data_IF_672272172037
#
_entry.id   IF_672272172037
#
_cell.length_a   1.000
_cell.length_b   1.000
_cell.length_c   1.000
_cell.angle_alpha   90.00
_cell.angle_beta   90.00
_cell.angle_gamma   90.00
#
_symmetry.space_group_name_H-M   'P 1'
#
loop_
_entity.id
_entity.type
_entity.pdbx_description
1 polymer ?
#
# COMPACT_ATOMS: atom_id res chain seq x y z
N UNK A 1 -6.46 35.78 -17.35
CA UNK A 1 -6.81 36.17 -16.24
C UNK A 1 -8.31 36.92 -16.02
N UNK A 2 -9.23 36.13 -16.07
CA UNK A 2 -10.41 36.78 -15.73
C UNK A 2 -11.25 36.47 -14.45
N UNK A 3 -12.13 37.89 -13.93
CA UNK A 3 -12.64 37.67 -12.86
C UNK A 3 -13.33 36.31 -12.16
N UNK A 4 -13.66 35.71 -13.30
CA UNK A 4 -14.49 34.47 -13.98
C UNK A 4 -13.16 33.20 -13.30
N UNK A 5 -12.46 33.27 -13.52
CA UNK A 5 -11.15 31.97 -14.12
C UNK A 5 -10.33 32.46 -13.42
N UNK A 6 -10.14 31.31 -11.76
CA UNK A 6 -8.45 32.00 -10.74
C UNK A 6 -7.27 31.31 -11.54
N UNK A 7 -7.30 31.03 -12.13
CA UNK A 7 -6.14 30.39 -13.06
C UNK A 7 -6.34 30.05 -14.33
N UNK A 8 -7.36 30.63 -14.76
CA UNK A 8 -7.40 30.82 -16.06
C UNK A 8 -8.13 29.40 -17.08
N UNK A 9 -8.26 29.02 -18.20
CA UNK A 9 -8.59 28.07 -19.13
C UNK A 9 -7.71 27.51 -19.78
N UNK A 10 -7.91 26.19 -20.20
CA UNK A 10 -7.35 25.65 -20.88
C UNK A 10 -7.27 25.90 -22.54
N UNK A 11 -6.74 24.79 -23.29
CA UNK A 11 -7.23 25.53 -24.95
C UNK A 11 -8.69 25.27 -25.13
N UNK A 12 -9.35 24.48 -24.73
CA UNK A 12 -10.70 24.53 -24.94
C UNK A 12 -11.73 25.19 -23.93
N UNK A 13 -11.13 25.89 -23.50
CA UNK A 13 -12.31 26.84 -22.45
C UNK A 13 -12.07 26.55 -20.92
N UNK A 14 -12.10 24.80 -20.58
CA UNK A 14 -12.29 24.66 -19.49
C UNK A 14 -11.56 25.27 -17.98
N UNK A 15 -12.29 25.61 -17.08
CA UNK A 15 -11.57 25.77 -16.13
C UNK A 15 -10.39 24.93 -15.40
N UNK A 16 -9.55 25.37 -14.94
CA UNK A 16 -8.08 24.75 -15.11
C UNK A 16 -8.28 24.28 -13.18
N UNK A 17 -8.90 25.37 -12.90
CA UNK A 17 -8.98 25.07 -11.35
C UNK A 17 -10.11 24.15 -10.52
N UNK A 18 -11.12 23.99 -11.47
CA UNK A 18 -12.19 23.11 -11.28
C UNK A 18 -12.11 21.72 -11.54
N UNK A 19 -10.87 21.51 -12.90
CA UNK A 19 -10.11 20.44 -13.17
C UNK A 19 -9.19 19.92 -12.46
N UNK A 20 -7.96 20.22 -11.88
CA UNK A 20 -7.62 20.38 -10.89
C UNK A 20 -7.83 19.89 -9.44
N UNK A 21 -8.90 20.33 -9.00
CA UNK A 21 -9.70 19.63 -7.97
C UNK A 21 -10.53 18.48 -7.92
N UNK A 22 -11.23 18.43 -9.26
CA UNK A 22 -11.80 17.33 -9.55
C UNK A 22 -10.98 16.15 -9.77
N UNK A 23 -9.53 16.64 -10.38
CA UNK A 23 -8.71 15.16 -10.59
C UNK A 23 -8.43 15.03 -9.46
N UNK A 24 -7.52 15.76 -8.74
CA UNK A 24 -7.22 15.61 -7.25
C UNK A 24 -7.64 14.55 -6.17
N UNK A 25 -9.23 15.24 -6.51
CA UNK A 25 -10.09 14.57 -5.72
C UNK A 25 -9.92 12.88 -6.01
N UNK A 26 -10.12 12.84 -7.21
CA UNK A 26 -9.92 11.03 -8.23
C UNK A 26 -8.77 10.36 -8.10
N UNK A 27 -7.51 11.24 -7.95
CA UNK A 27 -6.50 10.68 -7.55
C UNK A 27 -5.88 10.21 -6.31
N UNK A 28 -6.37 11.06 -5.36
CA UNK A 28 -6.07 11.13 -3.66
C UNK A 28 -6.78 9.45 -3.13
N UNK A 29 -8.06 9.91 -3.77
CA UNK A 29 -9.23 8.48 -3.49
C UNK A 29 -8.77 7.21 -3.74
N UNK A 30 -8.04 6.78 -5.50
CA UNK A 30 -7.80 5.86 -5.89
C UNK A 30 -6.04 5.52 -4.98
N UNK A 31 -5.51 6.18 -4.45
CA UNK A 31 -4.24 6.44 -4.11
C UNK A 31 -4.81 6.27 -2.45
N UNK A 32 -5.26 6.74 -1.74
CA UNK A 32 -5.90 6.22 -0.79
C UNK A 32 -6.00 4.65 -0.28
N UNK A 33 -7.04 4.00 -1.17
CA UNK A 33 -8.01 3.02 -1.28
C UNK A 33 -6.94 1.85 -1.85
N UNK A 34 -5.86 2.18 -2.41
CA UNK A 34 -4.50 1.38 -3.39
C UNK A 34 -3.78 0.81 -2.00
N UNK A 35 -3.32 1.89 -1.27
CA UNK A 35 -2.21 2.45 0.08
C UNK A 35 -2.85 1.19 1.32
N UNK A 36 -4.29 1.39 1.78
CA UNK A 36 -5.44 0.43 2.59
C UNK A 36 -5.24 -0.63 2.01
N UNK A 37 -5.52 -0.71 0.84
CA UNK A 37 -5.26 -2.68 0.38
C UNK A 37 -4.13 -3.46 0.54
N UNK A 38 -3.05 -2.19 0.08
CA UNK A 38 -1.39 -2.70 0.37
C UNK A 38 -1.01 -2.81 1.86
N UNK A 39 -1.71 -2.13 2.78
CA UNK A 39 -1.57 -2.34 4.21
C UNK A 39 -2.65 -3.57 4.62
N UNK A 40 -3.60 -3.73 4.32
CA UNK A 40 -4.29 -5.25 4.51
C UNK A 40 -3.83 -5.90 4.26
N UNK A 41 -3.39 -6.28 2.71
CA UNK A 41 -2.66 -7.26 2.73
C UNK A 41 -1.07 -7.61 3.37
N UNK A 42 -0.31 -6.50 3.15
CA UNK A 42 1.22 -6.48 3.96
C UNK A 42 1.23 -6.80 5.07
N UNK A 43 0.30 -6.04 5.55
CA UNK A 43 0.07 -6.27 7.35
C UNK A 43 0.31 -7.72 7.85
N UNK A 44 -1.65 -8.30 7.26
CA UNK A 44 -2.01 -9.46 7.49
C UNK A 44 -0.61 -10.62 7.06
N UNK A 45 -0.28 -10.42 6.00
CA UNK A 45 0.96 -11.51 5.70
C UNK A 45 1.92 -11.32 6.26
N UNK A 46 2.53 -10.04 6.32
CA UNK A 46 3.67 -9.47 7.45
C UNK A 46 4.09 -10.32 9.22
N UNK A 47 2.37 -10.22 9.83
CA UNK A 47 1.96 -10.34 10.68
C UNK A 47 1.83 -12.06 10.76
N UNK A 48 1.03 -12.75 10.08
CA UNK A 48 0.92 -14.21 9.74
C UNK A 48 2.53 -14.91 9.95
N UNK A 49 3.26 -14.03 8.77
CA UNK A 49 4.77 -14.50 8.59
C UNK A 49 5.98 -14.78 10.09
N UNK A 50 5.97 -13.40 10.77
CA UNK A 50 6.29 -13.21 12.24
C UNK A 50 5.56 -14.03 13.01
N UNK A 51 4.75 -14.76 13.09
CA UNK A 51 3.84 -15.63 14.08
C UNK A 51 3.93 -17.02 14.10
N UNK A 52 3.88 -17.34 12.47
CA UNK A 52 3.87 -18.72 12.21
C UNK A 52 5.36 -19.02 12.42
N UNK A 53 6.65 -18.32 11.69
CA UNK A 53 8.20 -19.06 12.18
C UNK A 53 8.37 -19.95 11.19
N UNK A 54 9.50 -20.52 10.93
CA UNK A 54 9.66 -21.03 10.18
C UNK A 54 9.54 -21.54 8.37
N UNK A 55 8.31 -22.47 8.20
CA UNK A 55 8.79 -22.86 6.60
C UNK A 55 7.55 -21.59 5.83
N UNK A 56 6.25 -21.20 6.62
CA UNK A 56 5.66 -20.29 6.23
C UNK A 56 6.70 -19.02 5.72
N UNK A 57 6.68 -18.75 6.84
CA UNK A 57 7.72 -16.86 6.95
C UNK A 57 8.48 -17.47 5.70
N UNK A 58 9.90 -18.36 5.66
CA UNK A 58 10.67 -18.74 4.71
C UNK A 58 9.41 -18.51 3.26
N UNK A 59 8.56 -19.21 2.95
CA UNK A 59 7.77 -19.29 1.63
C UNK A 59 7.22 -17.76 1.30
N UNK A 60 6.86 -17.09 2.27
CA UNK A 60 6.17 -15.77 1.98
C UNK A 60 6.92 -14.41 1.76
N UNK A 61 8.29 -14.69 2.37
CA UNK A 61 10.00 -14.24 2.45
C UNK A 61 10.47 -13.62 0.79
N UNK A 62 9.95 -15.09 0.88
CA UNK A 62 11.10 -15.42 -0.93
C UNK A 62 10.19 -15.38 -1.88
N UNK A 63 8.57 -15.45 -1.61
CA UNK A 63 7.44 -15.12 -2.85
C UNK A 63 7.79 -13.16 -3.05
N UNK A 64 7.78 -12.55 -1.47
CA UNK A 64 8.00 -11.02 -1.27
C UNK A 64 9.53 -10.44 -2.33
N UNK A 65 10.38 -11.20 -1.91
CA UNK A 65 12.07 -11.21 -2.82
C UNK A 65 12.05 -11.21 -4.00
N UNK A 66 11.62 -12.45 -4.61
CA UNK A 66 10.78 -12.32 -6.15
C UNK A 66 10.07 -11.52 -6.99
N UNK A 67 9.10 -10.90 -6.00
CA UNK A 67 8.21 -9.96 -6.07
C UNK A 67 9.08 -8.31 -5.99
N UNK A 68 9.95 -8.23 -5.12
CA UNK A 68 10.69 -6.88 -5.36
C UNK A 68 11.83 -7.15 -6.35
N UNK A 69 12.14 -7.90 -6.84
CA UNK A 69 13.42 -7.70 -7.57
C UNK A 69 13.33 -7.14 -8.81
N UNK A 70 11.73 -7.13 -9.32
CA UNK A 70 11.46 -6.58 -10.47
C UNK A 70 11.40 -5.35 -10.39
N UNK A 71 11.51 -3.98 -10.92
CA UNK A 71 11.41 -2.53 -10.96
C UNK A 71 9.69 -2.44 -11.09
N UNK A 72 9.05 -1.76 -9.64
CA UNK A 72 7.53 -1.68 -9.08
C UNK A 72 6.77 -1.24 -10.78
N UNK A 73 7.42 -0.44 -11.51
CA UNK A 73 6.95 0.73 -11.94
C UNK A 73 6.51 0.12 -13.66
N UNK A 74 7.99 -0.97 -13.73
CA UNK A 74 8.05 -1.67 -14.93
C UNK A 74 7.15 -2.45 -15.10
N UNK A 75 7.02 -3.48 -14.09
CA UNK A 75 6.10 -4.54 -13.65
C UNK A 75 4.50 -4.17 -13.51
N UNK A 76 4.47 -3.00 -12.69
CA UNK A 76 3.10 -2.19 -13.15
C UNK A 76 2.57 -2.15 -14.51
N UNK A 77 3.77 -1.70 -15.10
CA UNK A 77 3.60 -1.55 -17.14
C UNK A 77 3.07 -2.97 -17.35
N UNK A 78 3.60 -3.47 -17.72
CA UNK A 78 3.47 -5.09 -17.70
C UNK A 78 2.39 -5.24 -17.78
N UNK A 79 1.96 -5.77 -16.21
CA UNK A 79 0.75 -6.13 -16.06
C UNK A 79 -0.38 -5.30 -16.58
N UNK A 80 -0.69 -4.22 -16.67
CA UNK A 80 -1.40 -2.73 -17.32
C UNK A 80 -1.75 -3.40 -18.08
N UNK A 81 -1.05 -3.64 -19.04
CA UNK A 81 -0.65 -4.16 -20.48
C UNK A 81 -1.33 -5.07 -20.50
N UNK A 82 -1.03 -6.23 -20.15
CA UNK A 82 -2.02 -7.78 -20.02
C UNK A 82 -3.50 -7.60 -19.42
N UNK A 83 -3.83 -7.20 -18.11
CA UNK A 83 -4.69 -6.97 -18.07
C UNK A 83 -5.47 -5.79 -18.54
N UNK A 84 -4.94 -4.69 -18.79
CA UNK A 84 -6.19 -3.38 -19.11
C UNK A 84 -5.93 -2.44 -17.93
N UNK A 85 -6.04 -1.58 -18.48
CA UNK A 85 -5.67 -0.23 -17.42
C UNK A 85 -7.36 0.34 -16.64
N UNK A 86 -7.68 -0.22 -16.47
CA UNK A 86 -9.06 -0.05 -15.48
C UNK A 86 -8.54 0.11 -14.45
N UNK A 87 -9.47 0.87 -13.84
CA UNK A 87 -9.36 1.87 -12.33
C UNK A 87 -8.88 0.81 -11.10
N UNK A 88 -9.35 0.11 -11.46
CA UNK A 88 -9.76 -1.57 -10.39
C UNK A 88 -8.09 -2.28 -10.58
N UNK A 89 -7.84 -2.68 -11.31
CA UNK A 89 -6.52 -3.32 -12.17
C UNK A 89 -5.70 -2.51 -11.56
N UNK A 90 -5.51 -1.20 -11.65
CA UNK A 90 -4.90 -0.22 -11.38
C UNK A 90 -4.32 -0.50 -9.82
N UNK A 91 -5.55 -0.18 -9.11
CA UNK A 91 -5.70 -0.25 -7.49
C UNK A 91 -5.10 -2.12 -7.10
N UNK A 92 -5.33 -2.87 -7.72
CA UNK A 92 -5.03 -4.26 -7.42
C UNK A 92 -3.75 -4.49 -7.25
N UNK A 93 -2.91 -4.10 -8.71
CA UNK A 93 -2.22 -4.32 -8.98
C UNK A 93 -1.13 -3.51 -8.73
N UNK A 94 -1.12 -2.16 -8.22
CA UNK A 94 -0.19 -1.45 -7.56
C UNK A 94 -0.18 -1.79 -5.53
N UNK A 95 -1.26 -2.10 -5.71
CA UNK A 95 -1.53 -2.84 -4.15
C UNK A 95 -0.65 -3.85 -3.70
N UNK A 96 -0.74 -4.82 -4.34
CA UNK A 96 -0.12 -6.10 -4.46
C UNK A 96 1.47 -5.72 -4.76
N UNK A 97 1.84 -4.87 -5.54
CA UNK A 97 3.28 -4.80 -5.62
C UNK A 97 3.70 -3.86 -4.41
N UNK A 98 2.88 -3.05 -3.62
CA UNK A 98 3.56 -2.21 -2.50
C UNK A 98 3.19 -2.98 -1.18
N UNK A 99 2.41 -3.45 -1.37
CA UNK A 99 2.10 -4.99 -0.09
C UNK A 99 3.49 -5.48 0.30
N UNK A 100 4.38 -5.56 -0.66
CA UNK A 100 5.15 -6.72 -0.45
C UNK A 100 6.48 -5.55 0.49
N UNK A 101 6.68 -4.57 0.34
CA UNK A 101 7.36 -3.48 1.13
C UNK A 101 6.51 -3.54 3.05
N UNK A 102 5.32 -3.23 2.78
CA UNK A 102 4.92 -3.12 4.19
C UNK A 102 5.01 -4.64 4.32
N UNK A 103 4.54 -5.50 3.85
CA UNK A 103 4.79 -7.00 4.44
C UNK A 103 6.72 -6.86 4.98
N UNK A 104 7.15 -6.35 4.76
CA UNK A 104 8.85 -6.42 5.22
C UNK A 104 8.94 -5.35 6.40
N UNK A 105 8.39 -4.49 6.31
CA UNK A 105 8.42 -3.75 7.82
C UNK A 105 7.34 -4.12 8.75
N UNK A 106 6.47 -4.66 8.57
CA UNK A 106 5.59 -5.19 9.93
C UNK A 106 5.96 -6.70 10.09
N UNK A 107 6.53 -7.57 8.96
CA UNK A 107 7.51 -8.81 9.56
C UNK A 107 8.79 -8.26 11.23
N UNK A 108 9.46 -7.05 10.18
CA UNK A 108 10.71 -6.96 10.95
C UNK A 108 9.72 -6.49 11.93
N UNK A 109 9.11 -5.58 12.50
CA UNK A 109 8.47 -4.69 13.88
C UNK A 109 8.25 -5.84 14.15
N UNK A 110 7.54 -6.75 14.05
CA UNK A 110 6.60 -7.77 14.74
C UNK A 110 6.95 -8.99 15.23
N UNK A 111 8.68 -9.34 14.80
CA UNK A 111 9.56 -10.19 15.18
C UNK A 111 9.82 -9.64 16.50
N UNK A 112 10.02 -8.74 16.35
CA UNK A 112 10.53 -7.97 18.22
C UNK A 112 9.99 -8.11 19.14
N UNK A 113 8.28 -7.44 18.40
CA UNK A 113 7.54 -7.78 19.88
C UNK A 113 6.72 -9.26 20.25
N UNK A 114 6.83 -9.96 19.43
CA UNK A 114 6.85 -11.18 19.57
C UNK A 114 7.35 -12.04 20.43
N UNK A 115 8.62 -11.81 20.45
CA UNK A 115 9.67 -12.50 21.60
C UNK A 115 9.44 -11.43 22.85
N UNK A 116 8.82 -10.68 23.18
CA UNK A 116 8.45 -9.84 25.00
C UNK A 116 7.96 -10.93 25.46
N UNK A 117 8.44 -10.21 26.75
CA UNK A 117 7.72 -11.14 28.07
C UNK A 117 6.26 -11.07 27.83
N UNK A 118 5.60 -10.37 27.87
CA UNK A 118 4.02 -10.26 27.99
C UNK A 118 3.22 -10.73 26.43
N UNK A 119 3.96 -11.08 25.74
CA UNK A 119 2.89 -11.97 24.84
C UNK A 119 3.63 -12.97 25.15
N UNK A 120 4.58 -13.53 25.46
CA UNK A 120 4.68 -15.01 26.51
C UNK A 120 4.15 -14.96 27.44
N UNK A 121 3.95 -14.33 28.36
CA UNK A 121 2.66 -14.04 29.52
C UNK A 121 1.74 -14.46 28.99
N UNK A 122 1.39 -14.03 27.85
CA UNK A 122 -0.39 -14.55 27.51
C UNK A 122 -0.71 -15.67 26.75
N UNK A 123 0.48 -16.43 26.22
CA UNK A 123 0.63 -17.69 25.68
C UNK A 123 0.27 -18.34 27.05
N UNK A 124 1.14 -18.10 28.03
CA UNK A 124 1.04 -19.25 29.04
C UNK A 124 0.02 -18.80 30.15
N UNK A 125 -1.05 -18.00 29.79
CA UNK A 125 -2.32 -17.91 29.96
C UNK A 125 -3.74 -18.65 28.99
N UNK A 126 -3.30 -19.38 28.12
CA UNK A 126 -4.18 -19.97 27.25
C UNK A 126 -4.66 -19.03 25.99
N UNK A 127 -4.41 -17.77 25.73
CA UNK A 127 -4.73 -16.74 24.91
C UNK A 127 -4.34 -17.29 23.26
N UNK A 128 -6.12 -17.07 22.34
CA UNK A 128 -5.47 -17.94 20.95
C UNK A 128 -4.63 -16.60 20.29
N UNK A 129 -4.00 -17.02 19.16
CA UNK A 129 -3.14 -16.54 18.28
C UNK A 129 -3.97 -15.49 18.21
N UNK A 130 -5.17 -15.15 17.59
CA UNK A 130 -6.02 -13.91 17.26
C UNK A 130 -6.00 -13.00 18.18
N UNK A 131 -6.06 -13.57 19.65
CA UNK A 131 -6.10 -12.38 20.39
C UNK A 131 -4.74 -11.91 21.08
N UNK A 132 -3.68 -12.54 20.99
CA UNK A 132 -2.46 -11.97 21.02
C UNK A 132 -2.14 -11.17 20.05
N UNK A 133 -2.28 -11.51 18.29
CA UNK A 133 -1.87 -10.76 17.66
C UNK A 133 -3.00 -9.36 17.51
N UNK A 134 -4.28 -9.17 17.92
CA UNK A 134 -5.00 -8.09 18.44
C UNK A 134 -4.95 -7.17 19.82
N UNK A 135 -4.27 -7.26 20.56
CA UNK A 135 -4.55 -6.84 21.71
C UNK A 135 -3.52 -6.82 22.13
N UNK A 136 -1.94 -7.83 21.72
CA UNK A 136 -0.20 -7.44 22.27
C UNK A 136 0.59 -6.97 21.00
N UNK A 137 0.35 -8.12 20.24
CA UNK A 137 1.37 -7.29 18.94
C UNK A 137 0.86 -6.20 18.55
N UNK A 138 -0.43 -6.22 17.33
CA UNK A 138 -1.04 -5.06 16.82
C UNK A 138 -0.33 -3.42 17.23
N UNK A 139 -1.25 -3.42 18.26
CA UNK A 139 -1.17 -2.01 19.49
C UNK A 139 0.55 -1.72 19.16
N UNK A 140 1.51 -2.52 19.63
CA UNK A 140 2.58 -2.34 19.75
C UNK A 140 3.54 -2.11 18.36
N UNK A 141 2.86 -2.39 17.68
CA UNK A 141 4.09 -1.69 15.91
C UNK A 141 2.85 -0.73 15.40
N UNK A 142 2.12 -1.09 15.52
CA UNK A 142 0.84 0.56 15.04
C UNK A 142 2.06 1.74 14.90
N UNK A 143 2.69 2.53 15.60
CA UNK A 143 3.27 3.78 15.48
C UNK A 143 4.20 3.34 14.02
N UNK A 144 5.27 2.58 13.96
CA UNK A 144 5.69 2.68 12.48
C UNK A 144 4.80 2.53 11.53
N UNK A 145 3.96 1.52 11.51
CA UNK A 145 2.95 1.34 10.66
C UNK A 145 2.51 2.39 9.70
N UNK A 146 1.74 3.55 11.06
CA UNK A 146 1.45 4.79 10.72
C UNK A 146 2.07 5.64 10.15
N UNK A 147 3.08 5.76 10.12
CA UNK A 147 4.29 6.42 9.88
C UNK A 147 4.19 6.08 8.16
N UNK A 148 4.56 4.51 7.86
CA UNK A 148 4.93 4.01 7.00
C UNK A 148 4.14 4.25 6.51
N UNK A 149 2.67 4.25 6.74
CA UNK A 149 1.26 4.49 5.75
C UNK A 149 1.18 6.31 4.83
N UNK A 150 1.86 6.91 5.70
CA UNK A 150 1.62 8.20 5.22
C UNK A 150 2.58 8.57 4.53
N UNK A 151 4.17 7.50 4.33
CA UNK A 151 5.55 7.34 3.08
C UNK A 151 4.58 7.03 1.95
N UNK A 152 4.06 5.53 2.39
CA UNK A 152 3.23 4.81 1.25
C UNK A 152 2.53 5.93 0.18
N UNK A 153 1.59 5.98 1.13
CA UNK A 153 0.40 7.17 0.60
C UNK A 153 1.25 7.58 -0.69
N UNK A 154 2.32 8.79 -0.36
CA UNK A 154 2.92 9.21 -1.07
C UNK A 154 3.54 9.17 -2.19
N UNK A 155 4.57 7.73 -1.99
CA UNK A 155 4.82 6.85 -3.39
C UNK A 155 3.78 6.19 -4.46
N UNK A 156 2.45 5.90 -3.51
CA UNK A 156 1.34 5.40 -4.82
C UNK A 156 0.57 6.45 -4.96
N UNK A 157 0.92 7.31 -4.78
CA UNK A 157 0.18 8.73 -5.58
C UNK A 157 0.84 9.09 -6.85
N UNK A 158 2.36 9.21 -6.40
CA UNK A 158 3.64 9.30 -7.35
C UNK A 158 3.54 8.36 -8.31
N UNK A 159 3.22 7.20 -7.73
CA UNK A 159 3.46 5.62 -9.50
C UNK A 159 2.11 6.38 -10.06
N UNK A 160 0.65 6.25 -9.71
CA UNK A 160 -0.40 6.63 -10.12
C UNK A 160 -0.10 7.78 -11.14
N UNK A 161 0.66 8.66 -10.66
CA UNK A 161 0.74 9.97 -11.45
C UNK A 161 1.50 9.66 -12.51
N UNK A 162 2.79 9.13 -12.57
CA UNK A 162 3.70 8.36 -13.32
C UNK A 162 3.04 6.89 -14.21
N UNK A 163 2.22 6.64 -13.90
CA UNK A 163 1.27 5.83 -14.92
C UNK A 163 0.47 6.43 -15.85
N UNK A 164 -0.29 7.67 -15.29
CA UNK A 164 -1.45 8.18 -16.41
C UNK A 164 -0.44 8.85 -17.09
N UNK A 165 0.57 9.69 -16.53
CA UNK A 165 1.67 10.35 -17.72
C UNK A 165 2.16 9.69 -18.59
N UNK A 166 2.82 8.60 -18.27
CA UNK A 166 2.99 7.25 -19.62
C UNK A 166 1.57 6.72 -20.14
N UNK A 167 0.41 7.05 -19.99
CA UNK A 167 -1.07 6.57 -21.06
C UNK A 167 -1.91 6.00 -20.46
N UNK A 168 -0.69 4.70 -19.45
CA UNK A 168 -1.63 3.48 -18.65
C UNK A 168 -2.63 4.15 -17.61
N UNK A 169 -2.17 5.17 -16.76
CA UNK A 169 -3.31 5.59 -16.23
C UNK A 169 -4.51 5.52 -16.15
N UNK A 170 -5.18 6.99 -15.43
CA UNK A 170 -6.40 7.63 -15.26
C UNK A 170 -6.54 8.07 -16.05
N UNK A 171 -6.88 7.89 -17.52
CA UNK A 171 -7.42 8.53 -18.27
C UNK A 171 -8.46 9.48 -18.10
N UNK A 172 -8.45 11.19 -17.97
CA UNK A 172 -9.66 12.56 -17.70
C UNK A 172 -10.63 12.39 -18.77
#
# INVERSE_FOLDING_TARGET
WSSEFVFGTDQIGRDIFSRLIYGARNTVGIAVATTALAFIIGGILGLAAAIARGWLDQLLSRTVDVLMAIPSLIFALVLLSIFGSTVTNLIIIIAVLDSTRVFRLTRAVSINVVVMDYVEAARLRGEGLIWIMRREILPNIMPPLIAEFGLRFCFVFLTIAALSFLGVGIQP
#
